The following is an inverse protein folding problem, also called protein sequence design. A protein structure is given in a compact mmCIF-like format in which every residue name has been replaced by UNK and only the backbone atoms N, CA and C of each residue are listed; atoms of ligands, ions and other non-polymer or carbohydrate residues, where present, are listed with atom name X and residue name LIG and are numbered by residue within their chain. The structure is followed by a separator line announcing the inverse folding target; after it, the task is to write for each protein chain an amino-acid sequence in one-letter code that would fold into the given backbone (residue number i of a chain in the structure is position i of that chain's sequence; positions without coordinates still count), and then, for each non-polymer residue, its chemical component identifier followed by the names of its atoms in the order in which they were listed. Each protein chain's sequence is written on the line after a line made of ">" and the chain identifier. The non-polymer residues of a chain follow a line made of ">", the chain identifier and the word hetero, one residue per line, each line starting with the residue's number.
data_IF_880675057544
#
_entry.id   IF_880675057544
#
_cell.length_a   1.000
_cell.length_b   1.000
_cell.length_c   1.000
_cell.angle_alpha   90.00
_cell.angle_beta   90.00
_cell.angle_gamma   90.00
#
_symmetry.space_group_name_H-M   'P 1'
#
loop_
_entity.id
_entity.type
_entity.pdbx_description
1 polymer ?
#
# COMPACT_ATOMS: atom_id res chain seq x y z
N UNK A 1 33.38 -46.82 32.56
CA UNK A 1 32.28 -46.87 31.33
C UNK A 1 32.08 -45.46 31.30
N UNK A 2 32.87 -44.30 31.92
CA UNK A 2 32.21 -42.76 31.65
C UNK A 2 32.54 -41.93 30.59
N UNK A 3 34.06 -42.74 30.06
CA UNK A 3 35.10 -41.53 28.67
C UNK A 3 33.39 -41.41 27.48
N UNK A 4 32.92 -42.56 27.39
CA UNK A 4 31.79 -42.51 26.09
C UNK A 4 31.05 -41.90 26.28
N UNK A 5 30.11 -41.39 27.19
CA UNK A 5 29.29 -40.56 27.77
C UNK A 5 29.25 -39.28 27.31
N UNK A 6 30.74 -38.66 27.91
CA UNK A 6 30.82 -37.20 27.51
C UNK A 6 31.03 -36.72 25.74
N UNK A 7 31.49 -37.59 25.40
CA UNK A 7 32.13 -37.64 23.92
C UNK A 7 30.50 -37.52 23.08
N UNK A 8 29.66 -38.14 23.00
CA UNK A 8 28.08 -38.39 22.75
C UNK A 8 27.27 -37.35 23.03
N UNK A 9 27.65 -36.76 24.40
CA UNK A 9 27.15 -35.33 24.73
C UNK A 9 27.19 -34.57 23.85
N UNK A 10 28.62 -34.15 23.56
CA UNK A 10 29.34 -32.95 23.22
C UNK A 10 29.32 -33.54 21.51
N UNK A 11 29.18 -34.37 21.05
CA UNK A 11 28.30 -34.61 19.15
C UNK A 11 26.97 -34.35 19.09
N UNK A 12 26.04 -34.63 20.42
CA UNK A 12 25.12 -33.91 20.28
C UNK A 12 24.67 -32.84 20.23
N UNK A 13 25.60 -31.99 20.84
CA UNK A 13 25.42 -30.20 21.17
C UNK A 13 25.84 -29.78 19.60
N UNK A 14 26.76 -30.15 19.04
CA UNK A 14 27.58 -30.08 17.93
C UNK A 14 26.43 -29.91 17.13
N UNK A 15 25.81 -30.93 16.76
CA UNK A 15 24.93 -31.37 15.36
C UNK A 15 23.81 -30.65 15.85
N UNK A 16 22.88 -30.50 17.06
CA UNK A 16 22.16 -29.15 17.38
C UNK A 16 22.54 -28.04 17.01
N UNK A 17 23.76 -27.45 17.29
CA UNK A 17 24.24 -26.38 17.02
C UNK A 17 24.33 -26.13 15.19
N UNK A 18 24.20 -26.78 14.56
CA UNK A 18 24.89 -26.93 12.91
C UNK A 18 23.53 -27.08 12.86
N UNK A 19 22.56 -27.46 12.58
CA UNK A 19 21.17 -27.73 12.47
C UNK A 19 20.14 -26.36 13.08
N UNK A 20 20.53 -25.54 14.00
CA UNK A 20 20.26 -24.39 14.31
C UNK A 20 20.59 -23.02 12.96
N UNK A 21 21.92 -23.48 13.27
CA UNK A 21 22.59 -22.44 12.16
C UNK A 21 22.35 -22.30 10.32
N UNK A 22 21.81 -23.57 9.98
CA UNK A 22 21.69 -24.56 8.69
C UNK A 22 19.94 -23.34 8.74
N UNK A 23 19.17 -23.44 9.99
CA UNK A 23 17.99 -23.11 9.78
C UNK A 23 18.13 -21.34 9.86
N UNK A 24 18.81 -21.15 10.38
CA UNK A 24 19.22 -19.40 10.73
C UNK A 24 19.51 -18.30 9.15
N UNK A 25 19.97 -19.68 7.85
CA UNK A 25 20.51 -18.99 6.96
C UNK A 25 19.30 -19.40 5.90
N UNK A 26 18.49 -20.26 6.34
CA UNK A 26 17.18 -20.84 5.36
C UNK A 26 16.24 -19.71 5.47
N UNK A 27 16.07 -19.36 6.90
CA UNK A 27 15.49 -17.59 7.01
C UNK A 27 15.99 -16.66 6.43
N UNK A 28 17.25 -16.44 6.89
CA UNK A 28 17.66 -15.12 6.59
C UNK A 28 17.71 -15.19 4.74
N UNK A 29 17.85 -16.44 4.14
CA UNK A 29 17.68 -16.23 2.53
C UNK A 29 16.32 -16.51 2.00
N UNK A 30 14.95 -16.81 2.89
CA UNK A 30 13.75 -16.11 2.39
C UNK A 30 13.62 -15.66 2.99
N UNK A 31 13.86 -14.64 4.00
CA UNK A 31 13.56 -13.10 4.16
C UNK A 31 14.20 -12.36 3.08
N UNK A 32 15.06 -12.33 2.80
CA UNK A 32 16.03 -11.35 1.53
C UNK A 32 15.34 -11.91 -0.05
N UNK A 33 14.55 -12.74 -0.32
CA UNK A 33 13.76 -13.33 -1.51
C UNK A 33 12.21 -12.81 -1.05
N UNK A 34 11.64 -12.50 -0.16
CA UNK A 34 10.38 -11.90 0.37
C UNK A 34 10.08 -10.63 0.09
N UNK A 35 11.35 -9.83 0.32
CA UNK A 35 11.68 -8.54 0.80
C UNK A 35 13.14 -7.72 0.28
N UNK A 36 12.85 -7.63 -1.55
CA UNK A 36 14.60 -7.22 -1.64
C UNK A 36 15.18 -6.31 -0.47
N UNK A 37 16.31 -6.38 -0.12
CA UNK A 37 17.23 -5.67 0.53
C UNK A 37 16.92 -4.43 0.69
N UNK A 38 17.11 -3.83 2.23
CA UNK A 38 16.22 -2.60 3.18
C UNK A 38 16.83 -1.07 2.94
N UNK A 39 17.64 -0.65 1.82
CA UNK A 39 17.91 1.01 1.78
C UNK A 39 17.27 1.53 2.77
N UNK A 40 15.72 1.87 2.50
CA UNK A 40 14.77 2.59 2.82
C UNK A 40 14.27 2.26 4.14
N UNK A 41 14.74 0.75 4.96
CA UNK A 41 15.30 1.11 6.64
C UNK A 41 16.29 1.52 7.29
N UNK A 42 17.40 2.10 6.43
CA UNK A 42 18.63 3.10 6.37
C UNK A 42 18.74 4.11 6.35
N UNK A 43 17.29 4.36 5.45
CA UNK A 43 17.56 5.81 5.04
C UNK A 43 16.59 6.92 5.90
N UNK A 44 15.70 6.05 6.73
CA UNK A 44 14.93 6.50 7.45
C UNK A 44 13.35 6.71 7.21
N UNK A 45 13.06 6.32 6.36
CA UNK A 45 11.91 6.70 5.48
C UNK A 45 10.86 5.61 6.29
N UNK A 46 10.19 6.72 6.14
CA UNK A 46 8.31 5.99 7.22
C UNK A 46 8.22 4.69 5.97
N UNK A 47 7.88 3.27 7.10
CA UNK A 47 7.39 2.08 6.50
C UNK A 47 6.67 2.56 5.55
N UNK A 48 5.21 3.29 6.03
CA UNK A 48 4.51 3.43 5.07
C UNK A 48 4.75 3.54 3.64
N UNK A 49 5.58 4.39 3.00
CA UNK A 49 6.02 4.47 1.77
C UNK A 49 6.99 3.62 0.89
N UNK A 50 7.24 2.75 1.61
CA UNK A 50 7.90 1.64 0.84
C UNK A 50 7.48 0.21 1.25
N UNK A 51 6.75 0.09 1.67
CA UNK A 51 5.33 -0.96 1.71
C UNK A 51 4.90 -1.24 0.60
N UNK A 52 5.00 -2.59 -0.32
CA UNK A 52 4.54 -2.76 -1.99
C UNK A 52 3.09 -3.56 -1.71
N UNK A 53 3.60 -4.43 -0.46
CA UNK A 53 2.42 -5.58 -0.49
C UNK A 53 2.58 -5.84 1.20
N UNK A 54 1.47 -6.74 1.72
CA UNK A 54 1.24 -7.40 2.97
C UNK A 54 0.81 -9.35 2.45
N UNK A 55 1.14 -9.70 3.11
CA UNK A 55 0.29 -11.12 2.84
C UNK A 55 -0.68 -11.62 1.48
N UNK A 56 -1.42 -11.11 2.06
CA UNK A 56 -2.74 -11.54 0.80
C UNK A 56 -3.35 -10.15 -0.17
N UNK A 57 -2.45 -9.05 -0.04
CA UNK A 57 -2.93 -7.88 -0.90
C UNK A 57 -1.60 -7.17 -1.32
N UNK A 58 -1.95 -6.14 -2.56
CA UNK A 58 -0.75 -5.58 -2.88
C UNK A 58 -1.13 -3.79 -2.47
N UNK A 59 -0.53 -3.36 -2.39
CA UNK A 59 -0.62 -1.58 -2.12
C UNK A 59 0.23 -0.50 -3.06
N UNK A 60 -0.39 0.99 -3.18
CA UNK A 60 0.37 1.97 -3.77
C UNK A 60 -0.05 2.95 -2.17
N UNK A 61 1.05 3.08 -1.87
CA UNK A 61 1.08 4.72 -0.77
C UNK A 61 0.45 6.17 -1.83
N UNK A 62 -0.79 6.48 -1.22
CA UNK A 62 -0.91 7.79 -1.57
C UNK A 62 0.00 9.09 -0.48
N UNK A 63 -1.39 9.41 0.38
CA UNK A 63 -0.68 10.46 1.51
C UNK A 63 -0.62 9.73 2.90
N UNK A 64 0.05 9.29 3.65
CA UNK A 64 -0.45 8.62 5.11
C UNK A 64 -1.65 9.39 5.75
N UNK A 65 -2.53 8.57 5.95
CA UNK A 65 -2.49 7.12 6.12
C UNK A 65 -2.77 6.61 5.21
N UNK A 66 -3.68 7.73 3.83
CA UNK A 66 -4.41 6.85 2.60
C UNK A 66 -3.55 6.02 1.79
N UNK A 67 -3.72 5.12 1.33
CA UNK A 67 -3.32 3.80 0.41
C UNK A 67 -4.21 3.27 -0.58
N UNK A 68 -4.16 2.71 -1.69
CA UNK A 68 -4.81 2.04 -2.58
C UNK A 68 -4.66 0.88 -2.22
N UNK A 69 -5.11 -0.22 -2.12
CA UNK A 69 -5.25 -1.51 -1.51
C UNK A 69 -5.97 -2.50 -2.61
N UNK A 70 -5.44 -3.33 -3.12
CA UNK A 70 -5.93 -5.05 -4.09
C UNK A 70 -5.39 -5.71 -3.32
N UNK A 71 -6.76 -6.74 -3.06
CA UNK A 71 -6.58 -7.75 -2.17
C UNK A 71 -6.26 -9.40 -3.56
N UNK A 72 -5.19 -10.45 -3.43
CA UNK A 72 -4.88 -11.22 -4.38
C UNK A 72 -6.14 -11.96 -4.93
N UNK A 73 -6.44 -11.98 -5.83
CA UNK A 73 -7.54 -12.56 -6.68
C UNK A 73 -8.65 -11.55 -6.56
N UNK A 74 -8.88 -10.01 -6.27
CA UNK A 74 -9.97 -9.01 -6.79
C UNK A 74 -8.99 -8.68 -7.71
N UNK A 75 -10.35 -7.89 -8.70
CA UNK A 75 -9.98 -6.98 -9.96
C UNK A 75 -10.12 -5.52 -9.43
N UNK A 76 -10.25 -5.06 -7.75
CA UNK A 76 -10.71 -3.86 -7.64
C UNK A 76 -9.63 -3.51 -7.19
N UNK A 77 -9.77 -2.25 -6.99
CA UNK A 77 -8.73 -1.09 -5.83
C UNK A 77 -9.64 -0.67 -4.83
N UNK A 78 -9.41 -0.83 -3.39
CA UNK A 78 -10.08 -0.27 -2.66
C UNK A 78 -8.91 1.06 -2.03
N UNK A 79 -9.51 2.40 -1.94
CA UNK A 79 -8.87 3.09 -0.48
C UNK A 79 -9.41 3.11 0.96
N UNK A 80 -8.07 2.92 0.90
CA UNK A 80 -8.33 2.49 2.78
C UNK A 80 -7.14 3.80 3.43
N UNK A 81 -7.48 3.59 5.01
CA UNK A 81 -6.33 4.05 5.66
C UNK A 81 -5.59 3.33 6.44
N UNK A 82 -6.22 2.04 6.45
CA UNK A 82 -5.13 0.86 7.49
C UNK A 82 -6.43 -0.38 7.37
N UNK A 83 -5.88 -1.10 8.57
CA UNK A 83 -6.72 -2.37 8.36
C UNK A 83 -7.72 -2.38 9.45
N UNK A 84 -7.99 -1.03 9.92
CA UNK A 84 -9.23 -0.64 10.93
C UNK A 84 -10.47 -0.42 10.14
N UNK A 85 -11.08 -1.69 9.84
CA UNK A 85 -12.86 -1.06 9.25
C UNK A 85 -13.82 -0.50 9.93
N UNK A 86 -13.22 -0.02 11.30
CA UNK A 86 -14.12 0.57 11.80
C UNK A 86 -13.50 2.49 12.03
N UNK A 87 -14.35 2.90 10.92
CA UNK A 87 -14.11 4.10 10.43
C UNK A 87 -13.41 4.67 9.32
N UNK A 88 -13.07 4.09 8.31
CA UNK A 88 -12.44 3.80 6.95
C UNK A 88 -13.32 5.24 5.92
N UNK A 89 -12.91 5.21 5.26
CA UNK A 89 -13.13 6.44 4.04
C UNK A 89 -13.52 5.29 2.44
N UNK A 90 -14.07 4.23 3.11
CA UNK A 90 -14.48 3.16 2.61
C UNK A 90 -15.17 3.27 0.91
N UNK A 91 -14.46 3.62 -0.15
CA UNK A 91 -14.36 3.68 -1.71
C UNK A 91 -13.49 2.81 -2.17
N UNK A 92 -14.96 1.50 -2.55
CA UNK A 92 -14.36 0.51 -3.26
C UNK A 92 -14.30 0.32 -4.83
N UNK A 93 -14.02 -0.31 -5.54
CA UNK A 93 -13.96 -0.41 -7.20
C UNK A 93 -13.43 0.96 -7.47
N UNK A 94 -12.62 1.18 -7.33
CA UNK A 94 -11.81 2.54 -7.93
C UNK A 94 -11.31 2.43 -9.22
N UNK A 95 -11.48 2.85 -10.39
CA UNK A 95 -10.81 2.77 -12.09
C UNK A 95 -9.61 4.17 -12.13
N UNK A 96 -10.04 5.18 -11.28
CA UNK A 96 -9.33 6.67 -11.51
C UNK A 96 -9.39 6.90 -10.64
N UNK A 97 -8.28 7.64 -10.64
CA UNK A 97 -7.60 8.84 -9.24
C UNK A 97 -6.89 9.87 -9.35
N UNK A 98 -6.17 10.57 -8.64
CA UNK A 98 -5.78 11.45 -8.73
C UNK A 98 -5.04 12.15 -7.15
N UNK A 99 -3.77 12.36 -7.33
CA UNK A 99 -3.29 12.55 -5.72
C UNK A 99 -3.01 13.97 -6.16
N UNK A 100 -3.61 14.94 -5.36
CA UNK A 100 -2.66 16.15 -4.48
C UNK A 100 -2.17 16.38 -3.58
N UNK A 101 -1.53 17.46 -2.97
CA UNK A 101 -0.74 17.88 -1.45
C UNK A 101 -1.99 17.81 -0.81
N UNK A 102 -3.12 18.10 -1.06
CA UNK A 102 -4.45 18.43 -0.45
C UNK A 102 -5.53 17.66 0.03
N UNK A 103 -5.13 16.89 -1.74
CA UNK A 103 -6.86 15.69 -1.35
C UNK A 103 -6.64 15.15 -2.71
N UNK A 104 -6.80 13.84 -2.42
CA UNK A 104 -7.60 12.49 -3.28
C UNK A 104 -9.03 12.36 -3.78
N UNK A 105 -8.97 12.11 -4.90
CA UNK A 105 -10.05 12.49 -5.71
C UNK A 105 -10.04 11.31 -6.80
N UNK A 106 -11.43 11.18 -7.50
CA UNK A 106 -10.76 10.29 -8.70
C UNK A 106 -12.70 9.59 -8.87
N UNK A 107 -13.03 8.75 -9.27
CA UNK A 107 -14.25 8.27 -9.80
C UNK A 107 -13.89 6.31 -9.19
N UNK A 108 -15.07 6.16 -8.66
CA UNK A 108 -15.81 5.01 -8.76
C UNK A 108 -16.69 4.18 -8.93
N UNK A 109 -16.58 3.29 -9.79
CA UNK A 109 -17.31 2.41 -10.53
C UNK A 109 -18.62 1.63 -10.16
N UNK A 110 -19.30 1.89 -11.25
CA UNK A 110 -20.45 0.93 -10.35
C UNK A 110 -20.32 -0.48 -10.91
N UNK A 111 -20.92 -1.65 -10.33
CA UNK A 111 -20.94 -3.15 -10.68
C UNK A 111 -21.63 -3.25 -9.82
N UNK A 112 -22.48 -4.17 -10.97
CA UNK A 112 -23.70 -5.10 -10.87
C UNK A 112 -23.52 -6.31 -10.91
N UNK A 113 -23.84 -7.38 -9.69
CA UNK A 113 -23.87 -8.27 -9.78
C UNK A 113 -24.57 -8.62 -9.95
N UNK A 114 -24.45 -9.80 -11.31
CA UNK A 114 -25.55 -10.55 -12.06
C UNK A 114 -26.68 -11.69 -11.07
N UNK A 115 -25.66 -11.99 -9.99
CA UNK A 115 -26.06 -13.20 -9.45
C UNK A 115 -26.92 -13.35 -8.05
N UNK A 116 -26.51 -11.89 -7.70
CA UNK A 116 -27.40 -11.05 -6.22
C UNK A 116 -27.36 -9.37 -6.63
N UNK A 117 -28.35 -9.63 -6.94
CA UNK A 117 -29.16 -8.59 -7.15
C UNK A 117 -29.86 -6.94 -6.34
N UNK A 118 -29.20 -7.47 -4.86
CA UNK A 118 -29.23 -6.81 -3.66
C UNK A 118 -27.45 -6.08 -3.55
N UNK A 119 -26.77 -6.84 -4.00
CA UNK A 119 -24.88 -6.14 -4.19
C UNK A 119 -24.86 -5.28 -5.43
N UNK A 120 -25.93 -4.27 -5.36
CA UNK A 120 -25.47 -3.30 -6.47
C UNK A 120 -24.44 -2.36 -5.88
N UNK A 121 -23.14 -2.18 -6.63
CA UNK A 121 -22.25 -1.03 -6.15
C UNK A 121 -22.62 0.54 -6.89
N UNK A 122 -22.89 1.42 -6.27
CA UNK A 122 -23.49 2.74 -7.02
C UNK A 122 -21.77 3.81 -7.45
N UNK A 123 -22.28 4.13 -8.59
CA UNK A 123 -21.05 4.38 -9.15
C UNK A 123 -20.92 6.46 -8.42
N UNK A 124 -20.27 6.84 -8.34
CA UNK A 124 -20.09 8.22 -7.84
C UNK A 124 -18.66 8.65 -7.68
N UNK A 125 -18.45 10.26 -8.10
CA UNK A 125 -17.19 10.52 -7.72
C UNK A 125 -17.09 11.20 -6.73
N UNK A 126 -15.72 11.01 -6.20
CA UNK A 126 -15.07 11.36 -4.72
C UNK A 126 -14.41 12.61 -4.91
N UNK A 127 -13.93 13.54 -3.69
CA UNK A 127 -12.87 14.33 -3.40
C UNK A 127 -12.67 13.95 -1.97
N UNK A 128 -11.38 13.61 -1.10
CA UNK A 128 -11.37 13.65 0.08
C UNK A 128 -10.35 14.52 0.29
N UNK A 129 -10.51 15.76 1.35
CA UNK A 129 -9.56 16.61 1.82
C UNK A 129 -8.96 16.29 2.68
N UNK A 130 -7.78 16.15 2.73
CA UNK A 130 -6.46 15.86 3.40
C UNK A 130 -6.51 16.46 4.68
N UNK A 131 -6.83 17.71 4.63
CA UNK A 131 -6.64 19.25 6.03
C UNK A 131 -7.50 18.70 6.95
N UNK A 132 -9.04 17.79 6.50
CA UNK A 132 -9.91 17.89 7.41
C UNK A 132 -9.88 16.58 8.31
N UNK A 133 -8.97 15.43 8.16
CA UNK A 133 -8.80 14.73 8.87
C UNK A 133 -9.19 13.17 8.18
N UNK A 134 -9.32 12.22 9.01
CA UNK A 134 -9.31 10.81 8.56
C UNK A 134 -10.52 10.03 8.93
N UNK A 135 -11.34 10.80 9.61
CA UNK A 135 -12.60 9.96 10.05
C UNK A 135 -13.57 10.50 9.03
N UNK A 136 -14.76 9.81 8.79
CA UNK A 136 -15.69 9.72 8.24
C UNK A 136 -16.68 11.00 9.03
N UNK A 137 -16.84 11.11 10.52
CA UNK A 137 -17.59 12.16 11.01
C UNK A 137 -17.12 13.44 10.82
N UNK A 138 -15.69 13.53 10.48
CA UNK A 138 -15.06 14.83 10.22
C UNK A 138 -15.12 15.32 8.42
N UNK A 139 -16.21 14.47 7.88
CA UNK A 139 -16.58 14.85 6.53
C UNK A 139 -15.52 15.37 5.43
N UNK A 140 -14.28 14.75 5.68
CA UNK A 140 -13.32 14.84 4.64
C UNK A 140 -13.91 14.45 3.08
N UNK A 141 -14.53 13.24 3.11
CA UNK A 141 -14.84 12.54 1.96
C UNK A 141 -16.54 13.47 1.45
N UNK A 142 -16.28 13.90 0.18
CA UNK A 142 -17.65 14.67 -0.59
C UNK A 142 -18.17 13.65 -1.53
N UNK A 143 -18.71 13.01 -1.84
CA UNK A 143 -19.54 11.78 -3.12
C UNK A 143 -20.22 12.91 -3.97
N UNK A 144 -20.17 12.63 -5.31
CA UNK A 144 -21.01 13.37 -6.20
C UNK A 144 -21.46 12.42 -6.97
N UNK A 145 -22.83 12.35 -7.90
CA UNK A 145 -23.21 11.61 -8.34
C UNK A 145 -23.00 11.64 -9.90
N UNK A 146 -22.70 12.72 -10.59
CA UNK A 146 -22.49 13.65 -11.57
C UNK A 146 -21.13 14.21 -11.81
N UNK A 147 -20.79 13.70 -12.70
CA UNK A 147 -19.44 13.98 -13.50
C UNK A 147 -19.45 15.20 -13.79
N UNK A 148 -20.68 16.07 -14.41
CA UNK A 148 -20.25 17.43 -14.41
C UNK A 148 -20.65 18.62 -12.91
N UNK A 149 -21.11 18.03 -11.88
CA UNK A 149 -20.90 18.76 -10.42
C UNK A 149 -19.56 18.25 -10.14
N UNK A 150 -18.49 17.31 -10.06
CA UNK A 150 -17.42 16.90 -10.12
C UNK A 150 -15.75 17.50 -10.97
N UNK A 151 -16.63 17.62 -11.93
CA UNK A 151 -15.91 19.10 -12.87
C UNK A 151 -15.62 20.08 -12.54
N UNK A 152 -17.19 20.67 -11.98
CA UNK A 152 -17.20 21.88 -11.26
C UNK A 152 -16.15 22.06 -10.04
N UNK A 153 -16.44 20.96 -9.20
CA UNK A 153 -15.88 21.18 -7.75
C UNK A 153 -14.47 21.18 -8.45
N UNK A 154 -13.78 20.65 -9.02
CA UNK A 154 -12.23 20.27 -9.57
C UNK A 154 -12.09 22.03 -9.96
N UNK A 155 -12.54 22.58 -10.61
CA UNK A 155 -12.30 23.70 -11.40
C UNK A 155 -12.40 24.79 -10.22
N UNK A 156 -13.29 24.63 -9.14
CA UNK A 156 -13.57 25.80 -7.95
C UNK A 156 -12.30 25.45 -6.82
N UNK A 157 -11.75 23.82 -6.63
CA UNK A 157 -10.28 24.08 -6.30
C UNK A 157 -9.37 23.86 -6.55
N UNK A 158 -9.38 24.19 -7.83
CA UNK A 158 -7.95 24.31 -8.88
C UNK A 158 -7.20 22.95 -9.21
N UNK A 159 -7.81 21.77 -9.19
CA UNK A 159 -7.18 20.84 -9.22
C UNK A 159 -7.21 20.68 -10.72
N UNK A 160 -6.18 19.58 -10.96
CA UNK A 160 -5.61 18.77 -12.43
C UNK A 160 -7.05 18.29 -12.70
N UNK A 161 -7.85 18.07 -14.46
CA UNK A 161 -8.86 17.23 -14.57
C UNK A 161 -7.83 15.64 -14.89
N UNK A 162 -6.30 15.79 -14.28
CA UNK A 162 -5.48 14.58 -15.16
C UNK A 162 -6.12 13.37 -14.12
N UNK A 163 -6.26 12.04 -14.45
CA UNK A 163 -6.51 11.10 -14.04
C UNK A 163 -5.49 9.70 -14.13
N UNK A 164 -5.03 9.29 -12.85
CA UNK A 164 -4.05 8.13 -13.07
C UNK A 164 -4.68 7.05 -13.06
N UNK A 165 -4.67 5.78 -14.01
CA UNK A 165 -5.06 4.33 -13.69
C UNK A 165 -4.35 3.91 -12.44
N UNK A 166 -5.10 2.80 -11.46
CA UNK A 166 -4.49 2.01 -10.71
C UNK A 166 -3.39 1.50 -11.01
N UNK A 167 -3.93 0.22 -11.80
CA UNK A 167 -3.07 -0.73 -12.32
C UNK A 167 -1.36 -0.02 -12.88
N UNK A 168 -1.69 0.90 -13.58
CA UNK A 168 -0.73 1.52 -14.63
C UNK A 168 0.12 1.59 -13.35
N UNK A 169 -0.34 2.91 -12.23
CA UNK A 169 0.49 3.01 -11.17
C UNK A 169 1.25 2.31 -10.49
N UNK A 170 0.52 0.99 -10.38
CA UNK A 170 1.03 0.08 -9.41
C UNK A 170 2.31 -0.71 -10.45
N UNK A 171 2.04 -1.01 -11.37
CA UNK A 171 2.76 -1.54 -12.14
C UNK A 171 4.88 -0.39 -12.26
N UNK A 172 4.41 0.93 -12.18
CA UNK A 172 5.32 1.91 -12.37
C UNK A 172 5.87 1.93 -10.87
N UNK A 173 5.18 1.65 -10.29
CA UNK A 173 5.76 1.89 -8.35
C UNK A 173 6.66 0.73 -8.02
N UNK A 174 6.41 -0.53 -8.36
CA UNK A 174 6.98 -1.72 -8.49
C UNK A 174 8.38 -1.62 -8.77
N UNK A 175 8.43 -0.84 -10.46
CA UNK A 175 9.66 -0.52 -11.00
C UNK A 175 10.72 0.55 -10.16
N UNK A 176 10.00 1.50 -10.12
CA UNK A 176 10.23 2.99 -9.61
C UNK A 176 9.70 3.32 -7.91
N UNK A 177 10.22 2.76 -7.13
CA UNK A 177 9.27 3.26 -6.25
C UNK A 177 8.86 4.83 -5.64
N UNK A 178 8.91 5.89 -6.49
CA UNK A 178 8.99 7.34 -6.22
C UNK A 178 7.88 7.33 -6.88
N UNK A 179 6.27 7.68 -6.02
CA UNK A 179 5.49 8.34 -6.81
C UNK A 179 5.58 9.64 -6.60
N UNK A 180 4.51 10.65 -7.73
CA UNK A 180 4.39 12.01 -7.89
C UNK A 180 3.83 12.91 -6.76
N UNK A 181 3.29 12.30 -6.10
CA UNK A 181 2.68 12.77 -5.10
C UNK A 181 3.37 12.94 -3.26
N UNK A 182 4.68 11.77 -3.89
CA UNK A 182 5.45 12.09 -2.41
C UNK A 182 5.79 13.03 -1.89
N UNK A 183 5.62 13.10 -0.60
CA UNK A 183 6.98 14.38 0.13
C UNK A 183 7.81 14.40 0.02
N UNK A 184 8.28 15.73 -0.79
CA UNK A 184 9.43 16.23 -1.43
C UNK A 184 10.91 15.64 -0.41
N UNK A 185 10.91 15.71 0.75
CA UNK A 185 11.71 14.78 1.80
C UNK A 185 12.06 13.61 1.25
N UNK A 186 10.44 12.73 1.58
CA UNK A 186 10.75 11.39 1.29
C UNK A 186 11.75 11.38 -0.26
N UNK A 187 10.88 11.73 -1.15
CA UNK A 187 11.30 11.86 -2.90
C UNK A 187 12.74 11.69 -2.72
N UNK A 188 13.16 12.70 -1.97
CA UNK A 188 14.85 12.89 -1.94
C UNK A 188 15.90 12.06 -1.14
N UNK A 189 15.17 11.40 -0.15
CA UNK A 189 15.40 10.28 0.54
C UNK A 189 15.46 8.99 -0.74
N UNK A 190 14.61 8.83 -1.10
CA UNK A 190 14.67 7.57 -1.91
C UNK A 190 15.62 7.82 -3.63
N UNK A 191 15.72 9.20 -3.74
CA UNK A 191 16.56 9.51 -5.17
C UNK A 191 18.20 9.54 -4.62
N UNK A 192 18.38 9.47 -3.35
CA UNK A 192 19.57 9.47 -2.97
C UNK A 192 20.24 7.86 -2.34
N UNK A 193 19.31 6.91 -2.05
CA UNK A 193 19.14 5.53 -2.16
C UNK A 193 19.52 4.81 -3.31
N UNK A 194 18.85 5.46 -4.65
CA UNK A 194 18.66 4.55 -5.83
C UNK A 194 20.45 5.11 -6.43
N UNK A 195 20.56 6.08 -6.11
CA UNK A 195 21.76 6.58 -7.10
C UNK A 195 23.27 5.55 -6.26
N UNK A 196 23.19 5.20 -4.75
CA UNK A 196 23.80 4.41 -4.00
C UNK A 196 24.13 3.18 -4.26
N UNK A 197 23.07 2.06 -5.19
CA UNK A 197 23.54 1.12 -5.52
C UNK A 197 23.79 1.21 -7.25
#
# INVERSE_FOLDING_TARGET
>A
MEIKKNSMKKIFLLTLCTVILISCQKTKKMKDKLFPERPYEEANIDKFYWSDSGWDYTMVPLIKPFQLIKLQGSKDWELSTGFNRFGEIGVYNINSFNVNKYYIYGHKASEINESDSNYNIVEYWYIIDLRKGVKIEDSALVKLDKESDFQAKLKELNLPETFLNPDEVYEQYKQNPVLLWFPEDIKKQLEEINKQK
#
